data_IF_833671020896
#
_entry.id   IF_833671020896
#
_cell.length_a   1.000
_cell.length_b   1.000
_cell.length_c   1.000
_cell.angle_alpha   90.00
_cell.angle_beta   90.00
_cell.angle_gamma   90.00
#
_symmetry.space_group_name_H-M   'P 1'
#
loop_
_entity.id
_entity.type
_entity.pdbx_description
1 polymer ?
#
# COMPACT_ATOMS: atom_id res chain seq x y z
N UNK A 1 27.30 62.02 -48.61
CA UNK A 1 26.28 61.94 -47.29
C UNK A 1 27.74 61.08 -46.25
N UNK A 2 28.20 62.17 -45.48
CA UNK A 2 28.40 62.20 -43.65
C UNK A 2 28.73 60.76 -43.25
N UNK A 3 29.96 60.84 -43.25
CA UNK A 3 30.33 60.44 -42.23
C UNK A 3 30.50 60.62 -40.75
N UNK A 4 29.94 60.00 -39.55
CA UNK A 4 31.01 60.90 -38.42
C UNK A 4 30.14 59.78 -37.06
N UNK A 5 31.35 59.32 -36.64
CA UNK A 5 31.50 58.57 -35.64
C UNK A 5 31.08 58.90 -33.70
N UNK A 6 30.35 58.11 -33.04
CA UNK A 6 30.29 58.62 -31.64
C UNK A 6 30.12 57.72 -30.50
N UNK A 7 31.52 58.16 -29.71
CA UNK A 7 32.04 58.29 -28.56
C UNK A 7 31.79 56.47 -27.61
N UNK A 8 32.58 56.10 -27.96
CA UNK A 8 32.95 55.42 -26.36
C UNK A 8 33.67 56.46 -25.13
N UNK A 9 32.67 55.79 -23.86
CA UNK A 9 33.49 56.32 -22.71
C UNK A 9 32.93 55.66 -21.83
N UNK A 10 33.18 54.81 -20.46
CA UNK A 10 33.52 54.45 -19.26
C UNK A 10 32.06 54.53 -18.52
N UNK A 11 31.37 53.83 -17.99
CA UNK A 11 31.24 53.66 -16.03
C UNK A 11 31.72 52.18 -15.97
N UNK A 12 33.40 51.93 -15.20
CA UNK A 12 33.54 51.25 -14.31
C UNK A 12 32.72 51.74 -12.97
N UNK A 13 32.70 50.47 -12.16
CA UNK A 13 32.04 51.17 -10.55
C UNK A 13 30.56 50.85 -10.76
N UNK A 14 30.27 50.11 -10.19
CA UNK A 14 29.89 49.55 -8.57
C UNK A 14 30.11 47.93 -8.67
N UNK A 15 31.10 47.46 -8.17
CA UNK A 15 31.90 46.52 -7.61
C UNK A 15 31.28 46.77 -5.87
N UNK A 16 29.92 46.44 -5.43
CA UNK A 16 29.37 46.63 -4.06
C UNK A 16 29.94 45.37 -3.92
N UNK A 17 31.17 44.97 -3.02
CA UNK A 17 31.49 44.98 -1.73
C UNK A 17 30.43 44.35 -1.30
N UNK A 18 29.81 43.15 -0.87
CA UNK A 18 29.44 42.54 -0.43
C UNK A 18 29.88 41.86 0.86
N UNK A 19 30.70 42.15 1.69
CA UNK A 19 31.36 41.17 2.68
C UNK A 19 30.31 40.95 3.59
N UNK A 20 29.00 40.42 2.95
CA UNK A 20 27.71 39.58 3.80
C UNK A 20 28.33 38.59 4.30
N UNK A 21 29.53 38.28 5.60
CA UNK A 21 29.68 37.31 6.20
C UNK A 21 29.36 36.09 5.99
N UNK A 22 30.00 35.44 5.33
CA UNK A 22 30.58 33.99 5.42
C UNK A 22 30.66 33.16 6.46
N UNK A 23 30.62 34.08 7.60
CA UNK A 23 30.29 33.08 8.77
C UNK A 23 29.43 32.24 8.88
N UNK A 24 29.69 31.26 8.00
CA UNK A 24 28.77 29.86 7.98
C UNK A 24 28.78 29.47 9.40
N UNK A 25 28.08 30.00 10.07
CA UNK A 25 27.72 28.83 11.13
C UNK A 25 27.57 27.64 10.53
N UNK A 26 28.62 27.07 11.05
CA UNK A 26 28.83 25.22 11.36
C UNK A 26 27.66 25.16 12.89
N UNK A 27 26.35 25.55 12.13
CA UNK A 27 25.53 25.05 13.39
C UNK A 27 25.80 23.58 13.44
N UNK A 28 26.30 23.04 14.94
CA UNK A 28 26.49 21.59 14.99
C UNK A 28 25.92 21.22 14.08
N UNK A 29 26.28 20.14 12.88
CA UNK A 29 25.40 19.20 12.51
C UNK A 29 24.81 18.24 13.42
N UNK A 30 23.93 18.07 13.63
CA UNK A 30 23.91 17.31 15.16
C UNK A 30 23.60 16.01 14.41
N UNK A 31 24.37 15.48 14.95
CA UNK A 31 24.68 13.96 14.01
C UNK A 31 22.83 12.84 14.05
N UNK A 32 22.57 12.47 13.21
CA UNK A 32 21.23 11.83 13.35
C UNK A 32 21.60 10.13 12.69
N UNK A 33 20.96 9.72 13.65
CA UNK A 33 20.27 7.87 13.12
C UNK A 33 19.33 8.07 12.14
N UNK A 34 19.02 7.33 11.29
CA UNK A 34 18.01 7.23 10.84
C UNK A 34 16.96 5.61 10.61
N UNK A 35 15.95 5.37 10.11
CA UNK A 35 15.41 4.38 9.58
C UNK A 35 14.12 4.39 9.27
N UNK A 36 14.11 3.65 8.50
CA UNK A 36 12.84 3.30 7.21
C UNK A 36 11.81 2.36 7.80
N UNK A 37 11.05 2.76 7.58
CA UNK A 37 9.96 2.06 8.03
C UNK A 37 9.09 1.24 6.43
N UNK A 38 9.22 0.45 5.66
CA UNK A 38 8.39 -0.05 4.27
C UNK A 38 7.33 -0.79 5.12
N UNK A 39 5.83 0.06 4.72
CA UNK A 39 4.72 -0.70 4.67
C UNK A 39 4.05 -1.11 3.05
N UNK A 40 3.62 -2.38 3.20
CA UNK A 40 3.37 -3.01 1.75
C UNK A 40 1.80 -2.75 1.59
N UNK A 41 1.50 -2.73 2.88
CA UNK A 41 -0.22 -2.20 2.46
C UNK A 41 -1.15 -3.61 2.22
N UNK A 42 -2.50 -3.26 2.14
CA UNK A 42 -3.47 -4.42 2.32
C UNK A 42 -3.23 -5.92 1.81
N UNK A 43 -2.91 -5.21 0.47
CA UNK A 43 -2.44 -6.37 -0.52
C UNK A 43 -1.78 -7.17 -0.81
N UNK A 44 -0.74 -7.12 0.54
CA UNK A 44 -0.03 -8.36 1.27
C UNK A 44 -0.76 -9.21 0.92
N UNK A 45 0.32 -10.57 1.13
CA UNK A 45 -0.84 -11.97 1.04
C UNK A 45 -0.70 -12.29 2.20
N UNK A 46 -1.80 -13.12 2.79
CA UNK A 46 -1.92 -13.98 4.55
C UNK A 46 -0.37 -14.42 4.65
N UNK A 47 0.18 -14.14 5.77
CA UNK A 47 1.32 -15.06 6.32
C UNK A 47 2.60 -14.59 6.19
N UNK A 48 2.62 -13.52 4.73
CA UNK A 48 3.68 -12.43 4.59
C UNK A 48 3.81 -11.32 5.43
N UNK A 49 5.19 -10.93 5.82
CA UNK A 49 5.64 -9.41 5.96
C UNK A 49 4.59 -8.33 5.63
N UNK A 50 3.83 -7.90 6.57
CA UNK A 50 3.24 -6.23 5.47
C UNK A 50 4.15 -5.34 6.43
N UNK A 51 4.81 -5.12 6.91
CA UNK A 51 5.75 -4.04 7.44
C UNK A 51 6.85 -4.75 7.98
N UNK A 52 8.30 -3.76 7.11
CA UNK A 52 9.66 -4.01 7.57
C UNK A 52 10.29 -2.74 8.55
N UNK A 53 11.42 -2.85 8.74
CA UNK A 53 12.68 -1.88 9.15
C UNK A 53 14.03 -2.38 8.56
N UNK A 54 14.16 -0.98 8.77
CA UNK A 54 15.77 -0.71 8.49
C UNK A 54 16.32 0.27 9.02
N UNK A 55 17.40 0.44 10.40
CA UNK A 55 17.84 -0.89 10.88
C UNK A 55 16.41 -1.39 11.61
N UNK A 56 17.01 -2.73 12.60
CA UNK A 56 15.72 -3.11 13.01
C UNK A 56 15.04 -2.33 14.51
N UNK A 57 13.78 -2.35 14.48
CA UNK A 57 12.98 -1.68 15.55
C UNK A 57 12.51 -2.35 16.32
N UNK A 58 12.89 -2.34 18.00
CA UNK A 58 12.75 -2.92 19.05
C UNK A 58 12.78 -4.84 18.59
N UNK A 59 14.23 -5.11 18.04
CA UNK A 59 14.76 -6.01 17.83
C UNK A 59 14.20 -7.15 16.75
N UNK A 60 13.09 -6.08 16.06
CA UNK A 60 12.36 -6.57 14.77
C UNK A 60 12.55 -6.01 14.15
N UNK A 61 12.78 -6.86 12.86
CA UNK A 61 12.96 -6.64 11.12
C UNK A 61 11.75 -6.85 10.60
N UNK A 62 10.37 -7.37 10.71
CA UNK A 62 9.45 -7.56 9.67
C UNK A 62 8.05 -7.59 11.03
N UNK A 63 6.92 -7.27 10.65
CA UNK A 63 5.78 -7.62 11.41
C UNK A 63 4.57 -8.28 10.64
N UNK A 64 4.12 -9.14 11.14
CA UNK A 64 3.34 -10.21 10.10
C UNK A 64 2.19 -10.07 11.09
N UNK A 65 0.50 -10.29 10.64
CA UNK A 65 -0.48 -10.60 10.89
C UNK A 65 -0.47 -12.36 11.68
N UNK A 66 -0.49 -12.67 12.92
CA UNK A 66 -1.17 -13.31 13.60
C UNK A 66 -2.30 -14.22 12.48
N UNK A 67 -2.33 -15.06 11.52
CA UNK A 67 -3.85 -15.20 10.83
C UNK A 67 -3.62 -16.63 10.80
N UNK A 68 -4.34 -17.15 11.19
CA UNK A 68 -5.08 -18.61 11.05
C UNK A 68 -4.87 -18.72 9.15
N UNK A 69 -4.50 -19.79 8.96
CA UNK A 69 -4.19 -19.98 7.65
C UNK A 69 -4.95 -19.79 6.67
N UNK A 70 -5.15 -18.74 6.40
CA UNK A 70 -5.98 -17.67 5.39
C UNK A 70 -6.24 -18.70 3.83
N UNK A 71 -5.32 -19.28 3.11
CA UNK A 71 -4.81 -20.36 2.66
C UNK A 71 -6.19 -21.22 2.43
N UNK A 72 -6.42 -21.93 3.34
CA UNK A 72 -7.19 -23.20 3.47
C UNK A 72 -8.95 -22.39 3.59
N UNK A 73 -8.98 -21.32 3.92
CA UNK A 73 -10.08 -20.27 3.76
C UNK A 73 -11.00 -19.97 2.53
N UNK A 74 -9.86 -19.53 1.74
CA UNK A 74 -9.82 -18.87 0.77
C UNK A 74 -9.45 -19.62 -0.28
N UNK A 75 -8.73 -20.53 -0.52
CA UNK A 75 -8.85 -21.28 -1.42
C UNK A 75 -9.65 -22.66 -1.55
N UNK A 76 -10.66 -23.05 -0.53
CA UNK A 76 -11.24 -24.14 -0.49
C UNK A 76 -12.40 -23.92 -1.40
N UNK A 77 -12.77 -22.91 -1.18
CA UNK A 77 -14.17 -22.60 -2.24
C UNK A 77 -14.27 -22.95 -3.57
N UNK A 78 -12.57 -22.11 -4.30
CA UNK A 78 -12.28 -22.69 -5.21
C UNK A 78 -11.55 -23.84 -5.64
N UNK A 79 -11.26 -24.55 -5.00
CA UNK A 79 -10.76 -26.05 -4.92
C UNK A 79 -12.10 -26.72 -4.97
N UNK A 80 -13.64 -26.23 -5.28
CA UNK A 80 -14.91 -26.99 -5.09
C UNK A 80 -14.67 -28.30 -4.98
N UNK A 81 -15.54 -29.24 -3.78
CA UNK A 81 -15.54 -30.89 -4.01
C UNK A 81 -15.32 -30.97 -5.13
N UNK A 82 -14.87 -32.07 -5.68
CA UNK A 82 -14.62 -32.79 -6.83
C UNK A 82 -15.95 -32.99 -7.83
N UNK A 83 -16.52 -31.94 -8.42
CA UNK A 83 -17.54 -32.57 -9.09
C UNK A 83 -18.12 -33.48 -9.79
N UNK A 84 -18.12 -34.91 -9.17
CA UNK A 84 -18.64 -35.77 -9.90
C UNK A 84 -19.32 -35.44 -11.27
N UNK A 85 -17.91 -35.89 -12.43
CA UNK A 85 -18.88 -35.26 -13.83
C UNK A 85 -19.67 -36.59 -13.84
N UNK A 86 -21.23 -35.78 -13.82
CA UNK A 86 -21.91 -36.76 -14.02
C UNK A 86 -21.92 -35.81 -15.58
N UNK A 87 -21.76 -36.72 -16.54
CA UNK A 87 -21.65 -37.03 -18.14
C UNK A 87 -23.25 -36.16 -18.74
N UNK A 88 -22.67 -35.30 -18.50
CA UNK A 88 -24.04 -34.62 -18.89
C UNK A 88 -23.88 -34.41 -20.80
N UNK A 89 -24.43 -35.57 -20.79
CA UNK A 89 -24.31 -35.46 -22.85
C UNK A 89 -25.14 -33.85 -23.19
N UNK A 90 -23.77 -33.12 -23.60
CA UNK A 90 -24.69 -31.86 -23.62
C UNK A 90 -25.33 -32.32 -25.80
N UNK A 91 -26.46 -32.69 -25.37
CA UNK A 91 -27.63 -32.14 -26.54
C UNK A 91 -28.33 -31.78 -26.34
N UNK A 92 -28.28 -30.10 -25.86
CA UNK A 92 -29.31 -29.23 -25.11
C UNK A 92 -29.79 -28.69 -26.33
N UNK A 93 -30.95 -29.08 -26.38
CA UNK A 93 -32.35 -28.60 -27.51
C UNK A 93 -32.11 -27.45 -26.63
N UNK A 94 -32.05 -25.57 -27.32
CA UNK A 94 -32.21 -24.86 -26.68
C UNK A 94 -33.77 -24.29 -25.79
N UNK A 95 -35.27 -25.34 -26.68
CA UNK A 95 -36.33 -25.22 -25.94
C UNK A 95 -36.01 -26.02 -24.62
N UNK A 96 -35.53 -27.03 -24.51
CA UNK A 96 -35.03 -27.53 -22.94
C UNK A 96 -34.74 -26.87 -21.81
N UNK A 97 -33.55 -25.94 -22.01
CA UNK A 97 -33.09 -25.06 -21.15
C UNK A 97 -34.30 -24.25 -20.85
N UNK A 98 -34.57 -23.72 -21.74
CA UNK A 98 -35.90 -22.51 -21.68
C UNK A 98 -37.03 -22.92 -20.39
N UNK A 99 -37.18 -24.46 -21.12
CA UNK A 99 -38.18 -24.84 -20.07
C UNK A 99 -38.11 -24.80 -18.79
N UNK A 100 -36.47 -25.15 -18.79
CA UNK A 100 -35.95 -25.46 -17.42
C UNK A 100 -35.99 -24.47 -16.58
N UNK A 101 -35.38 -22.96 -16.70
CA UNK A 101 -35.31 -21.68 -16.67
C UNK A 101 -36.60 -21.41 -16.21
N UNK A 102 -37.95 -21.83 -16.89
CA UNK A 102 -39.25 -21.23 -16.39
C UNK A 102 -39.85 -22.12 -14.86
N UNK A 103 -39.29 -23.31 -14.85
CA UNK A 103 -39.70 -24.11 -13.50
C UNK A 103 -39.58 -22.98 -12.29
N UNK A 104 -40.55 -22.73 -11.24
CA UNK A 104 -40.39 -22.18 -10.16
C UNK A 104 -39.49 -22.57 -9.07
N UNK A 105 -39.64 -23.95 -9.30
CA UNK A 105 -38.34 -25.06 -8.24
C UNK A 105 -36.93 -24.42 -8.37
N UNK A 106 -36.56 -24.53 -9.61
CA UNK A 106 -35.39 -24.59 -10.31
C UNK A 106 -35.04 -23.08 -9.91
N UNK A 107 -35.83 -21.71 -10.31
CA UNK A 107 -35.46 -21.12 -10.20
C UNK A 107 -35.60 -20.66 -8.43
N UNK A 108 -36.52 -20.78 -7.64
CA UNK A 108 -35.77 -20.77 -6.13
C UNK A 108 -34.59 -21.86 -5.56
N UNK A 109 -33.96 -22.93 -6.14
CA UNK A 109 -33.17 -22.75 -6.10
C UNK A 109 -31.88 -22.41 -6.44
N UNK A 110 -31.80 -22.10 -8.07
CA UNK A 110 -30.93 -21.09 -8.49
C UNK A 110 -30.70 -19.42 -7.45
N UNK A 111 -31.87 -19.18 -6.91
CA UNK A 111 -31.45 -18.01 -5.89
C UNK A 111 -31.34 -18.20 -4.96
N UNK A 112 -31.33 -19.34 -4.60
CA UNK A 112 -30.79 -20.05 -3.11
C UNK A 112 -29.33 -20.04 -3.01
N UNK A 113 -28.82 -20.77 -4.38
CA UNK A 113 -27.13 -20.83 -4.41
C UNK A 113 -26.49 -19.33 -4.95
N UNK A 114 -27.52 -18.34 -5.23
CA UNK A 114 -26.89 -17.22 -5.43
C UNK A 114 -26.75 -16.35 -4.39
N UNK A 115 -27.38 -16.34 -3.55
CA UNK A 115 -28.12 -15.54 -2.16
C UNK A 115 -26.54 -16.42 -0.58
N UNK A 116 -26.49 -17.74 -1.52
CA UNK A 116 -25.37 -18.03 -0.47
C UNK A 116 -23.65 -17.34 -1.22
N UNK A 117 -23.49 -17.50 -2.31
CA UNK A 117 -22.53 -17.21 -2.85
C UNK A 117 -22.05 -15.91 -2.36
N UNK A 118 -23.18 -15.18 -2.70
CA UNK A 118 -23.10 -13.72 -2.01
C UNK A 118 -22.43 -13.56 -0.96
N UNK A 119 -23.38 -13.93 0.17
CA UNK A 119 -23.19 -13.73 1.22
C UNK A 119 -21.75 -14.67 1.74
N UNK A 120 -21.12 -15.21 1.21
CA UNK A 120 -20.12 -15.92 1.35
C UNK A 120 -18.83 -14.92 0.81
N UNK A 121 -18.95 -14.06 -0.29
CA UNK A 121 -18.68 -13.40 -0.86
C UNK A 121 -18.38 -12.15 -0.19
N UNK A 122 -19.31 -11.75 0.25
CA UNK A 122 -19.74 -10.26 1.48
C UNK A 122 -19.20 -10.88 2.81
N UNK A 123 -18.64 -12.17 3.27
CA UNK A 123 -18.10 -12.64 4.41
C UNK A 123 -16.14 -12.08 4.09
N UNK A 124 -16.06 -12.78 3.06
CA UNK A 124 -14.50 -12.74 2.37
C UNK A 124 -14.26 -10.91 2.51
N UNK A 125 -14.61 -10.38 1.60
CA UNK A 125 -14.87 -8.65 1.69
C UNK A 125 -14.65 -8.16 2.88
N UNK A 126 -15.48 -8.38 3.77
CA UNK A 126 -15.18 -7.59 5.73
C UNK A 126 -14.34 -8.10 6.21
N UNK A 127 -13.85 -9.79 5.74
CA UNK A 127 -12.50 -10.13 6.40
C UNK A 127 -11.28 -9.27 5.43
N UNK A 128 -11.37 -9.07 4.66
CA UNK A 128 -10.04 -8.44 4.10
C UNK A 128 -10.20 -6.59 4.76
N UNK A 129 -11.43 -6.29 4.72
CA UNK A 129 -11.58 -4.69 5.03
C UNK A 129 -10.81 -4.75 6.35
N UNK A 130 -11.26 -6.07 7.77
CA UNK A 130 -11.19 -6.22 8.95
C UNK A 130 -9.31 -5.97 9.41
N UNK A 131 -8.74 -6.76 8.03
CA UNK A 131 -7.36 -7.09 8.19
C UNK A 131 -6.90 -5.89 7.43
N UNK A 132 -6.80 -5.01 6.85
CA UNK A 132 -6.76 -4.13 6.35
C UNK A 132 -6.01 -2.99 7.49
N UNK A 133 -7.60 -2.98 8.22
CA UNK A 133 -7.79 -1.60 9.48
C UNK A 133 -6.81 -2.19 10.23
N UNK A 134 -6.43 -3.69 10.36
CA UNK A 134 -5.59 -4.09 11.31
C UNK A 134 -4.42 -4.07 11.28
N UNK A 135 -3.67 -3.71 9.71
CA UNK A 135 -2.42 -3.13 9.53
C UNK A 135 -2.20 -1.65 10.07
N UNK A 136 -3.10 -1.20 9.81
CA UNK A 136 -2.81 0.36 9.69
C UNK A 136 -3.04 0.59 11.33
N UNK A 137 -3.78 -0.13 12.05
CA UNK A 137 -3.70 0.13 13.80
C UNK A 137 -2.38 -0.11 13.96
N UNK A 138 -1.78 -1.54 13.56
CA UNK A 138 -0.64 -1.65 14.01
C UNK A 138 0.57 -0.64 12.95
N UNK A 139 0.58 -0.07 12.50
CA UNK A 139 1.71 0.84 11.66
C UNK A 139 1.11 2.07 12.27
N UNK A 140 0.37 2.65 12.71
CA UNK A 140 -0.09 3.68 13.73
C UNK A 140 0.69 3.68 14.95
N UNK A 141 0.42 1.90 15.53
CA UNK A 141 0.97 2.20 16.95
C UNK A 141 2.36 1.74 16.74
N UNK A 142 3.36 1.70 15.53
CA UNK A 142 4.63 1.44 15.74
C UNK A 142 4.97 2.70 15.12
N UNK A 143 4.49 3.45 14.46
CA UNK A 143 4.60 4.89 14.43
C UNK A 143 5.08 5.64 15.76
N UNK A 144 3.47 5.44 16.16
CA UNK A 144 3.40 6.65 17.64
C UNK A 144 4.86 6.02 18.65
N UNK A 145 5.16 4.81 18.59
CA UNK A 145 6.01 4.28 19.76
C UNK A 145 7.25 4.59 19.47
N UNK A 146 7.22 4.73 17.96
CA UNK A 146 8.67 5.53 17.39
C UNK A 146 9.16 7.08 17.60
N UNK A 147 7.56 7.38 18.11
CA UNK A 147 7.90 8.97 18.20
C UNK A 147 8.27 9.18 19.59
N UNK A 148 7.42 8.29 20.73
CA UNK A 148 7.43 7.93 22.13
C UNK A 148 9.21 8.12 22.12
N UNK A 149 9.62 7.59 21.48
CA UNK A 149 11.70 7.07 21.48
C UNK A 149 12.15 8.12 21.00
N UNK A 150 11.58 9.55 20.42
CA UNK A 150 12.37 10.56 19.77
C UNK A 150 12.60 10.15 18.18
N UNK A 151 11.60 9.55 17.75
CA UNK A 151 12.12 9.06 16.39
C UNK A 151 11.18 10.39 15.55
N UNK A 152 11.89 11.26 15.00
CA UNK A 152 10.59 12.30 13.92
C UNK A 152 10.14 11.41 12.30
N UNK A 153 9.24 11.32 12.40
CA UNK A 153 8.99 11.13 10.24
C UNK A 153 9.31 12.46 9.80
N UNK A 154 9.91 12.28 9.26
CA UNK A 154 11.01 13.46 8.21
C UNK A 154 10.80 13.31 6.73
N UNK A 155 10.35 12.06 6.67
CA UNK A 155 9.75 12.16 4.59
C UNK A 155 8.68 10.72 4.67
N UNK A 156 8.30 10.77 3.66
CA UNK A 156 7.04 9.57 3.74
C UNK A 156 6.57 10.05 2.40
N UNK A 157 6.98 8.55 1.69
CA UNK A 157 7.14 8.15 0.03
C UNK A 157 5.85 7.04 -0.27
N UNK A 158 4.71 6.75 -1.37
CA UNK A 158 4.39 5.94 -1.38
C UNK A 158 4.72 5.09 -2.56
N UNK A 159 4.53 3.72 -2.95
CA UNK A 159 5.45 3.39 -3.71
C UNK A 159 4.59 1.63 -4.36
N UNK A 160 4.23 1.33 -5.47
CA UNK A 160 3.13 0.74 -6.24
C UNK A 160 1.63 1.06 -5.51
N UNK A 161 0.88 0.43 -5.61
CA UNK A 161 -0.85 0.69 -5.68
C UNK A 161 -0.94 1.23 -4.22
N UNK A 162 -0.27 0.53 -2.68
CA UNK A 162 -0.54 0.62 -1.62
C UNK A 162 0.95 0.94 -0.48
N UNK A 163 1.52 0.35 -0.91
CA UNK A 163 3.10 0.57 -0.33
C UNK A 163 3.30 1.97 0.32
N UNK A 164 3.78 2.18 1.43
CA UNK A 164 4.57 3.70 1.93
C UNK A 164 5.59 3.32 2.32
N UNK A 165 6.29 4.22 2.48
CA UNK A 165 8.27 4.41 3.16
C UNK A 165 8.30 5.41 3.77
N UNK A 166 8.35 4.92 5.34
CA UNK A 166 8.64 6.46 5.99
C UNK A 166 10.57 6.59 6.40
N UNK A 167 10.36 8.00 6.20
CA UNK A 167 11.76 7.78 6.69
C UNK A 167 11.61 8.60 7.98
N UNK A 168 11.95 7.84 8.98
CA UNK A 168 12.42 8.10 10.33
C UNK A 168 14.05 8.75 10.69
N UNK A 169 13.85 9.79 11.33
CA UNK A 169 15.55 10.23 11.96
C UNK A 169 15.47 10.35 13.44
N UNK A 170 16.33 9.99 14.24
CA UNK A 170 16.34 10.48 15.87
C UNK A 170 18.11 11.22 16.13
N UNK A 171 18.15 12.30 16.35
CA UNK A 171 19.16 12.95 17.19
C UNK A 171 20.14 11.73 18.03
N UNK A 172 21.45 11.51 17.85
CA UNK A 172 22.20 10.70 18.73
C UNK A 172 22.32 11.62 20.08
#
# INVERSE_FOLDING_TARGET
MKSTPFSLLIILSTLSLFPYLARAQTAPTKAYTYMQVFYYGPKTSPGFAFMSFTPAFHNQTEVRLDEPSIAEAMFSPLLGEPQKAEVVEVTTDIDDLEAKYKDPKYRAAMKKRQDKEKQEFEKQIKALEGRGQKMRDTLIKTLNAATTEGWEVVQMSSYGDSGLTYLLRRAK
#
